data_IF_569561663106
#
_entry.id   IF_569561663106
#
_cell.length_a   1.000
_cell.length_b   1.000
_cell.length_c   1.000
_cell.angle_alpha   90.00
_cell.angle_beta   90.00
_cell.angle_gamma   90.00
#
_symmetry.space_group_name_H-M   'P 1'
#
loop_
_entity.id
_entity.type
_entity.pdbx_description
1 polymer ?
#
# COMPACT_ATOMS: atom_id res chain seq x y z
N UNK A 1 28.81 -31.54 -59.36
CA UNK A 1 28.17 -31.83 -60.15
C UNK A 1 26.86 -32.21 -59.09
N UNK A 2 25.80 -31.52 -59.27
CA UNK A 2 24.74 -30.94 -58.44
C UNK A 2 24.42 -30.33 -57.39
N UNK A 3 23.73 -29.43 -57.06
CA UNK A 3 22.77 -28.40 -57.28
C UNK A 3 21.42 -28.89 -56.77
N UNK A 4 21.13 -27.79 -55.90
CA UNK A 4 20.24 -27.36 -54.97
C UNK A 4 18.70 -27.85 -54.42
N UNK A 5 18.62 -27.09 -53.04
CA UNK A 5 17.05 -27.80 -52.92
C UNK A 5 16.88 -27.00 -51.04
N UNK A 6 16.80 -25.62 -50.72
CA UNK A 6 16.22 -24.73 -51.04
C UNK A 6 14.79 -24.70 -49.40
N UNK A 7 14.27 -24.11 -49.09
CA UNK A 7 12.90 -23.24 -48.28
C UNK A 7 12.68 -24.43 -46.92
N UNK A 8 12.73 -23.09 -45.74
CA UNK A 8 11.45 -23.36 -45.06
C UNK A 8 10.50 -23.58 -44.99
N UNK A 9 10.00 -24.40 -44.30
CA UNK A 9 8.57 -24.33 -43.53
C UNK A 9 8.24 -25.11 -42.53
N UNK A 10 7.60 -24.47 -41.64
CA UNK A 10 6.32 -24.16 -40.70
C UNK A 10 6.42 -25.30 -39.19
N UNK A 11 6.67 -24.28 -38.28
CA UNK A 11 5.68 -24.18 -37.26
C UNK A 11 5.22 -25.71 -36.10
N UNK A 12 5.77 -25.85 -35.17
CA UNK A 12 4.86 -26.75 -34.05
C UNK A 12 5.72 -26.13 -32.67
N UNK A 13 4.80 -25.70 -31.93
CA UNK A 13 4.86 -24.53 -30.64
C UNK A 13 4.77 -25.73 -29.30
N UNK A 14 5.13 -25.21 -28.35
CA UNK A 14 5.15 -24.97 -26.93
C UNK A 14 6.40 -26.53 -26.29
N UNK A 15 7.15 -25.87 -25.20
CA UNK A 15 6.65 -24.94 -23.81
C UNK A 15 7.66 -24.23 -23.76
N UNK A 16 7.04 -22.90 -22.55
CA UNK A 16 7.76 -22.35 -23.02
C UNK A 16 8.22 -22.29 -21.04
N UNK A 17 9.55 -22.73 -20.69
CA UNK A 17 10.18 -22.73 -19.66
C UNK A 17 10.29 -20.84 -19.26
N UNK A 18 9.56 -20.38 -17.91
CA UNK A 18 9.88 -19.44 -17.40
C UNK A 18 10.09 -19.49 -15.78
N UNK A 19 10.78 -19.65 -15.47
CA UNK A 19 11.47 -19.78 -14.49
C UNK A 19 12.13 -18.10 -14.08
N UNK A 20 11.34 -17.25 -13.90
CA UNK A 20 12.20 -15.66 -13.24
C UNK A 20 12.33 -15.53 -12.18
N UNK A 21 13.55 -14.88 -11.94
CA UNK A 21 14.63 -14.93 -10.86
C UNK A 21 13.88 -14.06 -9.85
N UNK A 22 13.89 -14.14 -8.63
CA UNK A 22 12.98 -13.44 -7.94
C UNK A 22 13.26 -12.15 -7.05
N UNK A 23 13.90 -11.23 -8.07
CA UNK A 23 14.23 -9.84 -7.40
C UNK A 23 13.65 -8.62 -7.91
N UNK A 24 13.24 -8.93 -8.60
CA UNK A 24 12.87 -6.72 -9.16
C UNK A 24 10.93 -7.03 -9.53
N UNK A 25 10.54 -7.54 -8.24
CA UNK A 25 9.19 -7.18 -8.37
C UNK A 25 8.68 -6.96 -7.17
N UNK A 26 9.77 -6.81 -6.03
CA UNK A 26 9.12 -5.63 -4.76
C UNK A 26 9.53 -4.34 -5.24
N UNK A 27 10.45 -3.90 -5.47
CA UNK A 27 10.95 -2.71 -5.67
C UNK A 27 10.00 -1.69 -6.72
N UNK A 28 9.59 -2.50 -7.94
CA UNK A 28 8.38 -1.60 -8.55
C UNK A 28 6.86 -1.66 -7.55
N UNK A 29 6.28 -2.97 -7.07
CA UNK A 29 5.44 -2.30 -6.45
C UNK A 29 5.82 -1.64 -4.61
N UNK A 30 6.57 -1.53 -4.40
CA UNK A 30 6.61 -0.49 -3.60
C UNK A 30 6.69 0.78 -3.70
N UNK A 31 7.63 1.48 -4.82
CA UNK A 31 7.26 2.49 -5.80
C UNK A 31 5.50 2.78 -6.47
N UNK A 32 5.26 2.03 -6.92
CA UNK A 32 3.80 2.18 -7.43
C UNK A 32 2.77 2.37 -6.29
N UNK A 33 2.93 1.88 -4.79
CA UNK A 33 2.24 2.06 -3.45
C UNK A 33 2.71 3.65 -3.66
N UNK A 34 4.09 3.85 -3.26
CA UNK A 34 4.34 4.92 -2.73
C UNK A 34 3.36 6.38 -3.54
N UNK A 35 3.49 6.26 -4.64
CA UNK A 35 2.75 6.42 -5.88
C UNK A 35 1.02 6.92 -5.37
N UNK A 36 0.96 5.69 -4.89
CA UNK A 36 -0.98 5.79 -4.64
C UNK A 36 -0.99 6.11 -3.04
N UNK A 37 -0.37 6.59 -2.28
CA UNK A 37 -0.18 7.36 -1.37
C UNK A 37 -0.43 8.71 -1.36
N UNK A 38 0.61 9.18 -2.13
CA UNK A 38 0.48 10.70 -2.70
C UNK A 38 -0.54 11.04 -3.25
N UNK A 39 -1.30 10.22 -4.29
CA UNK A 39 -2.58 9.99 -4.56
C UNK A 39 -3.91 11.00 -3.68
N UNK A 40 -3.55 9.57 -3.35
CA UNK A 40 -5.00 8.82 -2.29
C UNK A 40 -5.14 9.99 -1.06
N UNK A 41 -4.28 9.78 -0.24
CA UNK A 41 -4.02 10.70 1.38
C UNK A 41 -4.59 12.10 1.48
N UNK A 42 -4.29 13.23 0.41
CA UNK A 42 -4.66 14.17 0.15
C UNK A 42 -6.13 14.52 0.36
N UNK A 43 -6.44 13.35 -0.30
CA UNK A 43 -8.05 13.31 -0.84
C UNK A 43 -8.59 13.05 0.29
N UNK A 44 -8.38 11.89 1.12
CA UNK A 44 -8.67 11.39 2.15
C UNK A 44 -9.23 12.65 3.51
N UNK A 45 -8.02 13.16 3.15
CA UNK A 45 -7.82 14.48 4.61
C UNK A 45 -8.93 15.76 4.23
N UNK A 46 -9.36 15.55 2.93
CA UNK A 46 -10.56 16.69 2.66
C UNK A 46 -11.46 15.90 2.99
N UNK A 47 -11.61 15.09 3.34
CA UNK A 47 -12.99 14.12 3.42
C UNK A 47 -13.64 13.40 4.33
N UNK A 48 -13.60 14.04 5.35
CA UNK A 48 -13.83 13.66 6.41
C UNK A 48 -14.97 12.52 6.99
N UNK A 49 -15.46 11.96 5.96
CA UNK A 49 -16.59 10.92 5.87
C UNK A 49 -16.29 9.24 6.30
N UNK A 50 -15.03 9.44 5.33
CA UNK A 50 -14.27 8.25 4.82
C UNK A 50 -13.78 7.75 6.08
N UNK A 51 -13.64 6.38 6.43
CA UNK A 51 -13.12 5.14 7.02
C UNK A 51 -11.83 5.66 7.36
N UNK A 52 -10.83 5.46 6.12
CA UNK A 52 -9.52 5.82 6.10
C UNK A 52 -9.18 7.24 6.40
N UNK A 53 -9.90 8.67 6.52
CA UNK A 53 -9.75 9.40 6.78
C UNK A 53 -9.63 9.34 8.61
N UNK A 54 -11.11 8.79 8.74
CA UNK A 54 -11.18 8.85 10.44
C UNK A 54 -9.90 8.24 11.23
N UNK A 55 -9.31 6.53 10.56
CA UNK A 55 -8.54 6.04 11.15
C UNK A 55 -6.95 6.51 11.42
N UNK A 56 -7.02 7.80 10.26
CA UNK A 56 -5.60 8.03 9.62
C UNK A 56 -5.60 9.79 11.20
N UNK A 57 -6.73 10.23 11.51
CA UNK A 57 -6.69 11.25 11.58
C UNK A 57 -6.74 10.85 13.36
N UNK A 58 -6.99 9.60 13.75
CA UNK A 58 -7.11 9.14 15.13
C UNK A 58 -5.88 9.07 15.33
N UNK A 59 -5.35 8.13 14.63
CA UNK A 59 -4.00 8.04 14.47
C UNK A 59 -2.81 9.24 14.43
N UNK A 60 -3.00 10.26 13.96
CA UNK A 60 -1.82 11.54 14.05
C UNK A 60 -2.24 12.02 15.17
N UNK A 61 -3.67 11.85 15.59
CA UNK A 61 -3.96 12.44 17.17
C UNK A 61 -3.13 11.68 18.52
N UNK A 62 -3.07 10.42 18.13
CA UNK A 62 -3.18 9.56 19.36
C UNK A 62 -1.32 9.63 19.27
N UNK A 63 -0.38 9.49 18.33
CA UNK A 63 0.52 8.97 17.97
C UNK A 63 1.14 10.03 18.27
N UNK A 64 0.67 11.18 18.38
CA UNK A 64 1.10 12.94 18.44
C UNK A 64 2.36 13.29 17.01
N UNK A 65 0.95 12.56 15.67
CA UNK A 65 1.73 13.48 14.70
C UNK A 65 3.29 11.91 14.45
N UNK A 66 2.89 10.63 14.34
CA UNK A 66 3.61 9.62 14.86
C UNK A 66 5.11 9.79 15.24
N UNK A 67 4.99 10.78 16.56
CA UNK A 67 6.49 10.42 17.24
C UNK A 67 6.10 9.41 18.45
N UNK A 68 4.96 8.64 18.73
CA UNK A 68 4.44 7.80 19.32
C UNK A 68 3.95 6.79 19.50
N UNK A 69 4.09 4.96 19.10
CA UNK A 69 3.54 4.31 18.48
C UNK A 69 2.15 3.65 19.07
N UNK A 70 1.27 3.70 18.76
CA UNK A 70 -0.18 3.46 19.12
C UNK A 70 -0.43 2.10 18.86
N UNK A 71 -0.97 1.38 19.79
CA UNK A 71 -1.69 -0.27 19.99
C UNK A 71 -3.08 0.14 18.55
N UNK A 72 -3.42 -1.48 18.03
CA UNK A 72 -3.93 -1.39 17.27
C UNK A 72 -6.21 -1.08 18.19
N UNK A 73 -6.04 -1.45 19.13
CA UNK A 73 -6.79 -1.66 20.09
C UNK A 73 -7.53 -0.17 20.71
N UNK A 74 -6.16 0.60 20.82
CA UNK A 74 -6.35 2.05 21.19
C UNK A 74 -6.84 2.88 19.91
N UNK A 75 -6.34 2.69 18.79
CA UNK A 75 -6.78 3.34 17.47
C UNK A 75 -8.14 2.85 17.40
N UNK A 76 -8.56 1.42 17.16
CA UNK A 76 -10.17 0.92 17.01
C UNK A 76 -10.94 1.63 18.01
N UNK A 77 -10.89 1.61 19.23
CA UNK A 77 -11.76 2.49 20.35
C UNK A 77 -11.85 3.71 19.70
N UNK A 78 -10.77 4.67 19.80
CA UNK A 78 -11.20 6.71 19.36
C UNK A 78 -11.52 6.27 17.62
N UNK A 79 -11.25 5.16 16.80
CA UNK A 79 -11.45 5.66 15.85
C UNK A 79 -13.52 5.82 15.44
N UNK A 80 -13.80 5.81 16.17
CA UNK A 80 -15.67 5.32 15.95
C UNK A 80 -16.21 4.93 14.97
N UNK A 81 -15.37 3.77 14.98
CA UNK A 81 -15.85 2.82 13.77
C UNK A 81 -16.41 1.47 14.06
N UNK A 82 -17.06 0.78 13.66
CA UNK A 82 -18.16 -0.14 13.94
C UNK A 82 -16.71 -1.32 13.46
N UNK A 83 -16.40 -2.45 14.69
CA UNK A 83 -15.06 -3.57 14.47
C UNK A 83 -14.83 -3.95 13.49
N UNK A 84 -15.69 -4.80 13.04
CA UNK A 84 -15.88 -4.82 11.31
C UNK A 84 -15.19 -4.11 10.49
N UNK A 85 -15.87 -2.84 10.15
CA UNK A 85 -15.53 -1.80 9.31
C UNK A 85 -13.88 -0.95 9.42
N UNK A 86 -13.39 -0.78 11.09
CA UNK A 86 -12.26 -0.37 11.20
C UNK A 86 -11.62 -1.81 10.49
N UNK A 87 -11.54 -2.93 11.09
CA UNK A 87 -10.70 -4.02 10.70
C UNK A 87 -10.16 -4.30 9.39
N UNK A 88 -11.49 -4.28 8.46
CA UNK A 88 -11.37 -4.53 7.00
C UNK A 88 -10.33 -3.31 6.45
N UNK A 89 -11.41 -2.00 6.98
CA UNK A 89 -10.39 -1.04 6.55
C UNK A 89 -8.82 -0.51 6.53
N UNK A 90 -8.43 -0.86 8.07
CA UNK A 90 -7.15 -0.69 8.59
C UNK A 90 -6.47 -1.65 7.67
N UNK A 91 -6.75 -3.13 7.33
CA UNK A 91 -5.77 -4.15 6.87
C UNK A 91 -5.90 -3.55 5.46
N UNK A 92 -6.59 -3.06 4.90
CA UNK A 92 -6.23 -2.43 3.45
C UNK A 92 -5.51 -1.11 3.27
N UNK A 93 -5.21 -0.46 4.45
CA UNK A 93 -4.23 0.56 5.01
C UNK A 93 -3.20 0.06 5.04
N UNK A 94 -2.51 -1.40 5.46
CA UNK A 94 -1.28 -2.17 6.10
C UNK A 94 -0.87 -2.89 4.95
N UNK A 95 -1.16 -2.93 3.88
CA UNK A 95 -1.22 -4.12 2.69
C UNK A 95 -0.60 -3.63 1.32
N UNK A 96 0.26 -4.53 0.82
CA UNK A 96 0.37 -3.49 -0.90
C UNK A 96 -0.36 -4.98 -1.57
N UNK A 97 -1.10 -4.18 -2.15
CA UNK A 97 -2.09 -5.06 -3.03
C UNK A 97 -2.52 -3.98 -3.96
N UNK A 98 -2.88 -4.38 -5.38
CA UNK A 98 -3.99 -3.94 -6.05
C UNK A 98 -4.67 -2.54 -6.11
N UNK A 99 -6.00 -3.52 -5.05
CA UNK A 99 -7.36 -3.35 -4.77
C UNK A 99 -7.36 -2.25 -3.26
N UNK A 100 -5.61 -2.07 -2.41
CA UNK A 100 -5.95 -1.27 -1.29
C UNK A 100 -6.54 -0.41 -1.18
N UNK A 101 -6.08 0.22 0.08
CA UNK A 101 -6.74 1.79 0.87
C UNK A 101 -5.13 2.32 0.63
N UNK A 102 -3.85 2.03 -0.29
CA UNK A 102 -2.83 2.72 0.40
C UNK A 102 -2.75 2.53 1.59
N UNK A 103 -1.42 1.43 1.36
CA UNK A 103 -0.16 1.62 2.72
C UNK A 103 0.15 2.68 3.28
N UNK A 104 -0.73 2.89 4.08
CA UNK A 104 0.29 4.17 5.76
C UNK A 104 0.57 3.64 6.72
N UNK A 105 0.32 2.83 7.12
CA UNK A 105 0.66 1.82 8.00
C UNK A 105 1.62 0.37 8.28
N UNK A 106 2.58 0.71 9.01
CA UNK A 106 2.95 -0.43 9.58
C UNK A 106 2.35 -0.67 11.03
N UNK A 107 2.17 -2.32 11.13
CA UNK A 107 2.01 -2.83 12.49
C UNK A 107 2.92 -4.03 12.74
N UNK A 108 3.68 -3.79 14.23
CA UNK A 108 4.94 -4.78 14.52
C UNK A 108 4.47 -4.97 16.24
N UNK A 109 3.94 -6.22 16.08
CA UNK A 109 3.43 -6.93 17.70
C UNK A 109 2.36 -6.22 18.55
N UNK A 110 1.13 -5.20 17.48
CA UNK A 110 0.16 -5.24 17.91
C UNK A 110 0.35 -3.30 18.18
N UNK A 111 1.39 -3.15 17.68
CA UNK A 111 2.02 -1.27 17.54
C UNK A 111 1.69 -1.03 16.34
N UNK A 112 1.32 0.49 15.98
CA UNK A 112 1.10 1.14 14.66
C UNK A 112 1.74 2.08 14.82
N UNK A 113 2.69 2.62 13.38
CA UNK A 113 3.66 3.01 12.94
C UNK A 113 3.27 3.29 11.93
N UNK A 114 3.42 4.85 11.29
CA UNK A 114 3.37 5.13 9.65
C UNK A 114 4.58 4.43 9.01
N UNK A 115 4.14 4.02 8.22
CA UNK A 115 4.89 3.11 7.17
C UNK A 115 5.83 4.63 6.49
N UNK A 116 7.23 3.67 6.94
CA UNK A 116 8.52 4.34 6.49
C UNK A 116 8.65 5.22 5.74
N UNK A 117 8.74 4.80 3.76
CA UNK A 117 8.65 5.34 2.93
C UNK A 117 7.83 6.82 2.72
N UNK A 118 6.70 7.12 3.43
CA UNK A 118 5.77 7.80 3.60
C UNK A 118 5.77 8.36 4.39
N UNK A 119 5.85 8.07 5.60
CA UNK A 119 6.23 8.74 7.03
C UNK A 119 5.97 10.12 6.94
N UNK A 120 7.34 10.76 6.66
CA UNK A 120 7.36 12.41 7.19
C UNK A 120 5.96 12.98 5.76
N UNK A 121 5.99 13.06 4.36
CA UNK A 121 5.11 12.91 3.51
C UNK A 121 3.60 12.86 4.24
N UNK A 122 3.21 12.28 5.31
CA UNK A 122 2.02 11.95 5.69
C UNK A 122 2.12 13.30 6.96
N UNK A 123 2.70 13.33 7.85
CA UNK A 123 3.04 13.59 8.93
C UNK A 123 3.04 15.51 8.70
N UNK A 124 3.95 16.27 7.41
CA UNK A 124 3.77 17.42 6.95
C UNK A 124 2.40 17.80 6.13
N UNK A 125 1.99 16.75 5.14
CA UNK A 125 0.94 16.78 4.86
C UNK A 125 -0.48 16.92 5.92
N UNK A 126 -0.28 16.40 6.87
CA UNK A 126 -1.16 16.49 7.76
C UNK A 126 -1.55 18.10 8.37
N UNK A 127 0.44 18.09 9.36
CA UNK A 127 0.27 19.69 10.10
C UNK A 127 -0.51 20.69 9.06
N UNK A 128 -0.20 20.94 7.70
CA UNK A 128 -0.90 21.60 7.02
C UNK A 128 -2.45 21.47 6.59
N UNK A 129 -2.96 20.71 6.85
CA UNK A 129 -4.57 20.21 6.77
C UNK A 129 -4.68 21.22 8.17
N UNK A 130 -4.54 20.97 9.47
CA UNK A 130 -5.31 21.33 10.52
C UNK A 130 -4.91 22.55 11.17
#
# INVERSE_FOLDING_TARGET
>A
MAIIGNAQSVLNEKSVSKHKPQSYTNDNQESDEVQKVYRKVPRWLNNPSQYNYKILTTFMTLSNNNTTPVSVSLLEKHSNIENNKFTSNFNQMKIISERNHAKVFDDAYGEVNLWEPVADFIVDLYKQHK
#
